data_IF_830334923565
#
_entry.id   IF_830334923565
#
_cell.length_a   1.000
_cell.length_b   1.000
_cell.length_c   1.000
_cell.angle_alpha   90.00
_cell.angle_beta   90.00
_cell.angle_gamma   90.00
#
_symmetry.space_group_name_H-M   'P 1'
#
loop_
_entity.id
_entity.type
_entity.pdbx_description
1 polymer ?
#
# COMPACT_ATOMS: atom_id res chain seq x y z
N UNK A 1 20.99 -13.60 16.19
CA UNK A 1 20.84 -14.37 14.76
C UNK A 1 20.27 -12.53 14.02
N UNK A 2 21.48 -12.99 13.27
CA UNK A 2 21.06 -11.71 11.68
C UNK A 2 21.22 -12.70 10.52
N UNK A 3 20.02 -12.29 9.98
CA UNK A 3 19.98 -12.48 8.57
C UNK A 3 20.61 -11.69 7.66
N UNK A 4 21.56 -12.52 6.58
CA UNK A 4 22.17 -11.70 5.53
C UNK A 4 21.16 -11.07 4.58
N UNK A 5 21.40 -9.76 3.90
CA UNK A 5 20.86 -9.25 2.86
C UNK A 5 21.07 -10.35 1.71
N UNK A 6 19.91 -10.27 0.82
CA UNK A 6 19.98 -10.82 -0.36
C UNK A 6 21.03 -9.91 -1.56
N UNK A 7 21.13 -8.78 -1.72
CA UNK A 7 21.33 -7.35 -2.37
C UNK A 7 21.63 -6.11 -1.70
N UNK A 8 22.38 -5.09 -1.92
CA UNK A 8 22.22 -3.57 -1.40
C UNK A 8 21.14 -2.90 -1.71
N UNK A 9 19.74 -3.45 -1.90
CA UNK A 9 18.25 -2.97 -2.27
C UNK A 9 17.93 -3.72 -1.48
N UNK A 10 17.85 -5.04 -0.82
CA UNK A 10 17.40 -6.17 -0.77
C UNK A 10 17.03 -7.16 0.87
N UNK A 11 16.86 -6.46 1.35
CA UNK A 11 17.62 -6.60 3.26
C UNK A 11 17.14 -7.71 3.68
N UNK A 12 17.75 -7.81 5.11
CA UNK A 12 17.45 -9.01 5.37
C UNK A 12 15.69 -9.07 6.48
N UNK A 13 14.58 -8.30 6.27
CA UNK A 13 13.53 -8.22 6.13
C UNK A 13 12.92 -8.58 5.14
N UNK A 14 12.70 -8.50 3.56
CA UNK A 14 12.70 -9.11 2.74
C UNK A 14 13.04 -10.38 2.49
N UNK A 15 14.30 -11.21 3.14
CA UNK A 15 14.65 -12.04 2.95
C UNK A 15 13.82 -13.15 4.25
N UNK A 16 12.87 -12.81 5.15
CA UNK A 16 11.92 -13.31 6.35
C UNK A 16 11.23 -13.33 5.29
N UNK A 17 10.30 -12.87 4.72
CA UNK A 17 8.95 -12.47 4.15
C UNK A 17 9.61 -13.76 2.80
N UNK A 18 10.80 -14.14 1.86
CA UNK A 18 10.71 -14.75 0.97
C UNK A 18 10.91 -16.16 1.45
N UNK A 19 11.22 -16.09 2.84
CA UNK A 19 11.76 -17.79 3.52
C UNK A 19 10.26 -18.29 3.56
N UNK A 20 9.41 -17.21 4.13
CA UNK A 20 7.81 -17.53 4.69
C UNK A 20 6.90 -18.10 3.45
N UNK A 21 7.50 -17.28 2.56
CA UNK A 21 6.36 -17.35 1.10
C UNK A 21 6.98 -18.64 0.21
N UNK A 22 8.67 -18.75 0.56
CA UNK A 22 8.83 -20.76 0.17
C UNK A 22 8.74 -21.24 1.41
N UNK A 23 8.43 -21.29 2.22
CA UNK A 23 7.67 -22.24 3.52
C UNK A 23 5.95 -22.54 2.72
N UNK A 24 5.64 -21.86 2.32
CA UNK A 24 4.13 -22.28 1.58
C UNK A 24 4.29 -23.17 0.29
N UNK A 25 5.06 -23.29 -0.14
CA UNK A 25 5.91 -24.18 -1.30
C UNK A 25 5.29 -25.10 -1.53
N UNK A 26 4.31 -25.23 -2.73
CA UNK A 26 2.96 -26.49 -2.71
C UNK A 26 1.76 -25.78 -3.39
N UNK A 27 1.87 -24.39 -3.54
CA UNK A 27 0.71 -23.34 -3.54
C UNK A 27 1.24 -22.65 -5.20
N UNK A 28 0.86 -22.25 -5.77
CA UNK A 28 0.96 -21.65 -7.48
C UNK A 28 1.46 -20.62 -7.39
N UNK A 29 2.48 -19.65 -8.26
CA UNK A 29 3.11 -18.73 -8.54
C UNK A 29 2.91 -17.68 -7.44
N UNK A 30 3.53 -17.60 -6.26
CA UNK A 30 3.64 -16.28 -5.38
C UNK A 30 4.36 -14.98 -5.92
N UNK A 31 3.24 -14.01 -5.94
CA UNK A 31 3.87 -12.45 -5.60
C UNK A 31 3.71 -12.10 -4.48
N UNK A 32 5.07 -11.97 -4.16
CA UNK A 32 4.83 -11.03 -2.47
C UNK A 32 5.74 -9.44 -2.58
N UNK A 33 5.12 -8.42 -1.72
CA UNK A 33 5.60 -7.59 -1.62
C UNK A 33 5.41 -6.97 -0.69
N UNK A 34 6.82 -6.24 0.13
CA UNK A 34 6.50 -5.73 1.36
C UNK A 34 6.67 -4.40 1.32
N UNK A 35 5.66 -3.90 1.73
CA UNK A 35 5.70 -2.12 1.34
C UNK A 35 6.38 -1.59 2.65
N UNK A 36 7.60 -0.46 2.51
CA UNK A 36 7.76 0.18 3.38
C UNK A 36 8.53 1.61 2.50
N UNK A 37 9.00 2.59 3.06
CA UNK A 37 9.61 3.49 1.87
C UNK A 37 9.96 2.85 0.75
N UNK A 38 10.67 1.76 1.07
CA UNK A 38 10.72 0.91 -0.58
C UNK A 38 9.41 0.31 -0.56
N UNK A 39 9.46 -0.68 -2.11
CA UNK A 39 8.63 -1.44 -2.22
C UNK A 39 9.49 -3.30 -2.53
N UNK A 40 9.77 -3.80 -1.79
CA UNK A 40 10.41 -4.94 -2.23
C UNK A 40 9.41 -6.15 -2.52
N UNK A 41 10.10 -6.35 -3.94
CA UNK A 41 9.21 -7.52 -4.50
C UNK A 41 9.91 -8.77 -5.10
N UNK A 42 8.99 -9.83 -4.76
CA UNK A 42 9.52 -11.18 -5.20
C UNK A 42 8.60 -12.20 -5.62
N UNK A 43 9.01 -12.78 -6.53
CA UNK A 43 8.14 -13.88 -7.42
C UNK A 43 9.06 -15.16 -7.18
N UNK A 44 7.82 -16.15 -6.90
CA UNK A 44 8.47 -17.77 -6.82
C UNK A 44 8.11 -18.08 -8.04
N UNK A 45 8.85 -18.56 -8.73
CA UNK A 45 8.51 -19.13 -10.07
C UNK A 45 9.49 -20.02 -10.63
N UNK A 46 8.78 -21.63 -10.79
CA UNK A 46 10.00 -23.15 -11.54
C UNK A 46 11.03 -23.35 -10.28
N UNK A 47 10.41 -22.96 -9.49
CA UNK A 47 11.77 -23.27 -7.91
C UNK A 47 12.59 -22.35 -8.18
N UNK A 48 12.80 -20.89 -8.79
CA UNK A 48 13.63 -19.69 -8.37
C UNK A 48 13.05 -18.66 -7.65
N UNK A 49 13.65 -17.90 -7.32
CA UNK A 49 13.06 -16.28 -6.70
C UNK A 49 13.70 -15.20 -7.35
N UNK A 50 12.98 -14.32 -7.67
CA UNK A 50 13.18 -13.53 -8.34
C UNK A 50 12.68 -11.87 -7.85
N UNK A 51 13.59 -10.75 -7.33
CA UNK A 51 12.96 -9.91 -6.79
C UNK A 51 13.96 -8.99 -7.30
N UNK A 52 13.05 -7.52 -6.51
CA UNK A 52 13.29 -6.34 -6.84
C UNK A 52 13.14 -5.22 -6.04
N UNK A 53 13.18 -4.42 -5.84
CA UNK A 53 12.99 -3.11 -5.14
C UNK A 53 12.71 -1.54 -5.49
N UNK A 54 12.04 -1.63 -4.92
CA UNK A 54 11.12 -0.14 -5.92
C UNK A 54 11.09 1.44 -5.11
N UNK A 55 11.17 2.45 -5.40
CA UNK A 55 10.98 3.42 -4.64
C UNK A 55 9.97 4.40 -4.59
N UNK A 56 9.02 3.35 -3.44
CA UNK A 56 8.12 4.00 -3.68
C UNK A 56 7.72 4.98 -2.46
N UNK A 57 8.59 5.61 -1.59
CA UNK A 57 8.33 6.73 -1.38
C UNK A 57 7.56 6.59 -0.02
N UNK A 58 7.18 7.49 1.08
CA UNK A 58 7.13 7.16 2.66
C UNK A 58 5.55 7.03 2.18
N UNK A 59 4.66 7.38 1.71
CA UNK A 59 3.05 8.10 1.64
C UNK A 59 3.05 7.05 2.63
N UNK A 60 2.80 5.41 2.30
CA UNK A 60 2.05 4.75 3.15
C UNK A 60 2.61 4.45 4.48
N UNK A 61 3.52 5.15 4.65
CA UNK A 61 4.00 5.02 6.47
C UNK A 61 3.29 6.37 6.78
N UNK A 62 2.26 7.38 5.87
CA UNK A 62 2.01 8.99 6.52
C UNK A 62 2.69 9.87 6.23
N UNK A 63 4.32 9.30 5.85
CA UNK A 63 5.32 10.68 5.63
C UNK A 63 4.91 11.09 4.41
N UNK A 64 5.25 12.72 5.07
CA UNK A 64 5.01 13.57 3.23
C UNK A 64 3.99 13.99 3.12
N UNK A 65 2.64 13.14 3.79
CA UNK A 65 1.14 14.08 3.64
C UNK A 65 1.04 14.95 4.31
N UNK A 66 0.35 16.00 4.15
CA UNK A 66 -0.24 17.38 4.85
C UNK A 66 -0.69 16.86 5.83
N UNK A 67 -1.20 15.72 5.93
CA UNK A 67 -1.92 15.82 7.62
C UNK A 67 -1.60 14.03 8.06
N UNK A 68 -0.32 13.85 7.40
CA UNK A 68 -0.26 12.33 7.41
C UNK A 68 0.38 12.00 8.88
N UNK A 69 0.35 10.88 9.57
CA UNK A 69 0.94 10.48 10.83
C UNK A 69 1.06 9.33 10.62
N UNK A 70 2.33 8.52 11.92
CA UNK A 70 2.04 7.27 12.31
C UNK A 70 0.69 6.48 12.25
N UNK A 71 0.71 5.60 12.37
CA UNK A 71 -1.01 4.58 13.07
C UNK A 71 -0.56 4.65 14.73
N UNK A 72 -0.80 5.79 15.38
CA UNK A 72 -0.80 5.90 17.16
C UNK A 72 -2.08 6.54 17.22
N UNK A 73 -2.23 6.52 18.53
CA UNK A 73 -3.53 7.42 19.33
C UNK A 73 -4.03 8.68 18.28
N UNK A 74 -5.02 8.97 17.89
CA UNK A 74 -5.75 10.22 16.90
C UNK A 74 -5.27 9.60 15.64
N UNK A 75 -4.60 9.37 15.29
CA UNK A 75 -4.61 8.93 13.67
C UNK A 75 -6.13 8.11 13.12
N UNK A 76 -6.22 8.76 12.20
CA UNK A 76 -7.91 7.69 11.19
C UNK A 76 -6.94 6.70 10.61
N UNK A 77 -7.39 5.41 11.01
CA UNK A 77 -6.72 4.56 10.62
C UNK A 77 -7.48 3.60 9.46
N UNK A 78 -9.08 3.77 9.66
CA UNK A 78 -9.67 3.19 8.59
C UNK A 78 -11.21 4.08 8.17
N UNK A 79 -11.63 4.39 7.01
CA UNK A 79 -12.78 4.97 6.40
C UNK A 79 -13.34 4.36 5.56
N UNK A 80 -14.87 4.76 5.71
CA UNK A 80 -15.64 3.77 4.80
C UNK A 80 -16.94 4.85 4.85
N UNK A 81 -17.56 4.13 3.69
CA UNK A 81 -18.87 5.00 3.36
C UNK A 81 -19.87 4.47 3.80
N UNK A 82 -20.67 5.39 4.27
CA UNK A 82 -22.19 4.29 5.08
C UNK A 82 -23.40 5.64 4.66
N UNK A 83 -24.17 5.15 4.36
CA UNK A 83 -25.04 6.17 4.33
C UNK A 83 -24.68 7.24 3.65
N UNK A 84 -24.01 7.27 2.54
CA UNK A 84 -23.79 8.34 1.38
C UNK A 84 -22.52 9.28 2.36
N UNK A 85 -21.44 9.11 3.40
CA UNK A 85 -20.82 9.88 3.96
C UNK A 85 -19.80 9.32 4.63
N UNK A 86 -18.55 9.56 4.44
CA UNK A 86 -17.45 9.24 5.36
C UNK A 86 -17.64 8.86 6.66
N UNK A 87 -17.00 7.67 7.15
CA UNK A 87 -17.07 7.29 8.29
C UNK A 87 -15.78 6.86 8.87
N UNK A 88 -15.22 7.60 9.60
CA UNK A 88 -13.96 6.90 9.51
C UNK A 88 -13.60 6.85 11.72
N UNK A 89 -12.76 5.90 11.27
CA UNK A 89 -12.44 5.29 12.68
C UNK A 89 -10.73 5.59 13.07
N UNK A 90 -10.72 6.37 14.35
CA UNK A 90 -9.67 6.96 14.74
C UNK A 90 -9.01 6.03 16.01
N UNK A 91 -7.34 5.71 15.81
CA UNK A 91 -6.80 5.08 17.10
C UNK A 91 -7.08 5.70 18.38
N UNK A 92 -7.42 4.78 19.24
CA UNK A 92 -7.40 4.87 20.87
C UNK A 92 -9.12 6.09 20.75
N UNK A 93 -9.85 6.07 19.64
CA UNK A 93 -10.78 7.22 19.72
C UNK A 93 -10.51 8.66 20.01
N UNK A 94 -11.53 9.75 19.72
CA UNK A 94 -11.31 10.69 20.36
C UNK A 94 -10.80 11.65 18.78
N UNK A 95 -10.77 12.93 19.19
CA UNK A 95 -10.72 13.53 17.56
C UNK A 95 -9.35 12.88 16.56
N UNK A 96 -9.71 12.89 15.66
CA UNK A 96 -8.96 12.68 14.84
C UNK A 96 -7.68 14.14 14.44
N UNK A 97 -6.49 13.68 14.61
CA UNK A 97 -4.76 14.90 14.49
C UNK A 97 -4.25 14.38 13.40
N UNK A 98 -4.56 13.40 12.77
CA UNK A 98 -3.93 13.22 11.52
C UNK A 98 -4.49 11.55 10.76
N UNK A 99 -4.34 11.31 9.77
CA UNK A 99 -4.06 10.24 9.05
C UNK A 99 -2.92 9.17 8.30
N UNK A 100 -2.83 7.68 8.99
CA UNK A 100 -1.86 6.55 8.66
C UNK A 100 -2.02 6.27 7.14
N UNK A 101 -1.61 5.55 7.05
CA UNK A 101 -1.31 4.51 5.59
C UNK A 101 -2.26 4.03 5.13
N UNK A 102 -2.94 3.44 5.85
CA UNK A 102 -4.13 2.14 5.82
C UNK A 102 -5.46 3.20 5.55
N UNK A 103 -5.94 4.39 6.33
CA UNK A 103 -6.72 5.38 6.34
C UNK A 103 -6.60 6.17 5.15
N UNK A 104 -5.68 6.13 4.60
CA UNK A 104 -5.39 7.18 3.44
C UNK A 104 -6.23 6.09 2.41
N UNK A 105 -5.43 5.32 1.80
CA UNK A 105 -5.62 4.41 1.21
C UNK A 105 -7.25 3.84 1.06
N UNK A 106 -7.93 3.99 2.13
CA UNK A 106 -9.61 3.55 2.74
C UNK A 106 -10.35 5.16 2.24
N UNK A 107 -9.98 6.41 2.50
CA UNK A 107 -10.22 7.43 2.41
C UNK A 107 -10.11 7.81 0.91
N UNK A 108 -8.98 7.58 -0.14
CA UNK A 108 -9.37 7.55 -1.22
C UNK A 108 -10.23 6.62 -2.06
N UNK A 109 -10.49 5.81 -1.74
CA UNK A 109 -11.45 4.55 -2.02
C UNK A 109 -12.85 5.01 -2.04
N UNK A 110 -12.58 5.53 -0.85
CA UNK A 110 -14.07 5.98 -0.40
C UNK A 110 -14.62 7.48 -1.31
N UNK A 111 -13.23 8.32 -1.20
CA UNK A 111 -13.59 9.42 -2.44
C UNK A 111 -14.24 9.36 -3.65
N UNK A 112 -12.78 8.07 -4.53
CA UNK A 112 -13.72 7.33 -5.69
C UNK A 112 -14.86 6.64 -5.89
N UNK A 113 -15.57 6.09 -4.34
CA UNK A 113 -16.87 5.34 -4.57
C UNK A 113 -17.95 6.97 -4.46
N UNK A 114 -17.86 7.77 -3.81
CA UNK A 114 -18.61 9.03 -3.87
C UNK A 114 -18.47 10.01 -4.52
N UNK A 115 -17.52 9.51 -6.16
CA UNK A 115 -17.24 10.64 -6.79
C UNK A 115 -16.69 11.88 -6.45
N UNK A 116 -16.00 12.05 -4.69
CA UNK A 116 -15.54 13.20 -5.16
C UNK A 116 -14.19 13.23 -5.02
N UNK A 117 -13.14 11.74 -5.82
CA UNK A 117 -12.24 11.91 -6.95
C UNK A 117 -12.46 11.33 -7.99
N UNK A 118 -11.84 11.51 -8.72
CA UNK A 118 -12.08 10.93 -10.22
C UNK A 118 -11.08 10.02 -10.81
N UNK A 119 -10.94 9.22 -11.38
CA UNK A 119 -10.48 8.15 -11.59
C UNK A 119 -9.10 8.78 -12.68
N UNK A 120 -8.64 9.74 -12.83
CA UNK A 120 -7.00 10.55 -13.05
C UNK A 120 -6.72 11.08 -11.79
N UNK A 121 -7.41 10.41 -10.77
CA UNK A 121 -7.13 11.52 -9.23
C UNK A 121 -7.45 12.88 -9.22
N UNK A 122 -8.02 13.58 -9.65
CA UNK A 122 -8.53 15.07 -9.40
C UNK A 122 -9.40 14.86 -8.53
N UNK A 123 -9.02 15.82 -7.46
CA UNK A 123 -10.21 16.07 -6.04
C UNK A 123 -11.79 17.08 -6.95
N UNK A 124 -12.73 16.76 -6.80
CA UNK A 124 -13.58 17.55 -6.68
C UNK A 124 -13.52 18.94 -5.78
N UNK A 125 -12.86 18.80 -4.37
CA UNK A 125 -12.82 19.98 -3.72
C UNK A 125 -11.41 19.78 -2.64
N UNK A 126 -10.55 20.91 -3.33
CA UNK A 126 -8.91 20.75 -2.66
C UNK A 126 -9.17 21.59 -1.39
N UNK A 127 -8.66 21.05 -0.27
CA UNK A 127 -8.28 19.59 0.37
C UNK A 127 -9.78 19.11 0.43
N UNK A 128 -9.84 17.90 0.05
CA UNK A 128 -11.24 17.01 0.63
C UNK A 128 -11.38 16.28 2.08
N UNK A 129 -12.19 17.12 2.30
CA UNK A 129 -12.54 16.40 4.38
C UNK A 129 -12.67 15.08 4.29
N UNK A 130 -11.89 14.20 5.33
CA UNK A 130 -12.22 12.89 5.83
C UNK A 130 -12.82 12.71 6.73
N UNK A 131 -11.99 13.34 7.95
CA UNK A 131 -12.84 13.13 9.28
C UNK A 131 -12.02 14.67 9.88
N UNK A 132 -12.93 16.03 10.10
CA UNK A 132 -12.35 16.99 10.21
C UNK A 132 -11.88 17.10 11.75
N UNK A 133 -10.38 17.62 11.64
CA UNK A 133 -9.97 19.07 11.22
C UNK A 133 -9.43 17.87 9.88
N UNK A 134 -9.05 16.30 9.64
CA UNK A 134 -8.48 15.94 9.10
C UNK A 134 -8.67 15.85 7.74
N UNK A 135 -8.14 16.21 6.59
CA UNK A 135 -8.38 16.65 5.05
C UNK A 135 -7.30 15.94 4.27
N UNK A 136 -7.27 15.53 3.20
CA UNK A 136 -6.64 15.48 2.02
C UNK A 136 -6.61 16.29 0.67
N UNK A 137 -5.22 16.38 0.81
CA UNK A 137 -5.09 17.46 -0.71
C UNK A 137 -4.76 16.63 -2.16
N UNK A 138 -4.64 17.91 -2.63
CA UNK A 138 -4.36 17.41 -4.76
C UNK A 138 -3.20 16.90 -4.09
N UNK A 139 -1.87 17.58 -3.79
CA UNK A 139 -0.67 16.59 -3.46
C UNK A 139 -0.60 15.55 -2.77
N UNK A 140 -1.48 15.24 -2.24
CA UNK A 140 -1.33 14.11 -1.03
C UNK A 140 -1.88 12.82 -1.71
N UNK A 141 -2.91 13.13 -3.09
CA UNK A 141 -3.51 11.82 -3.97
C UNK A 141 -2.20 12.00 -5.06
N UNK A 142 -1.22 12.87 -5.30
CA UNK A 142 -0.42 12.44 -6.15
C UNK A 142 0.88 12.03 -5.35
N UNK A 143 0.86 11.56 -4.08
CA UNK A 143 2.12 11.28 -3.59
C UNK A 143 1.83 9.42 -3.80
N UNK A 144 0.30 9.49 -3.17
CA UNK A 144 -0.50 8.15 -3.47
C UNK A 144 0.09 7.84 -4.54
N UNK A 145 -0.01 8.36 -5.51
CA UNK A 145 -0.20 8.03 -6.89
C UNK A 145 1.28 7.32 -7.46
N UNK A 146 2.34 8.54 -7.10
CA UNK A 146 3.19 8.26 -7.21
C UNK A 146 4.11 6.63 -6.82
N UNK A 147 3.84 6.67 -5.51
CA UNK A 147 4.03 5.07 -4.87
C UNK A 147 3.38 4.47 -5.27
N UNK A 148 1.78 4.01 -5.70
CA UNK A 148 1.69 2.70 -6.22
C UNK A 148 2.14 2.85 -7.43
N UNK A 149 2.15 3.79 -8.29
CA UNK A 149 3.06 3.46 -9.63
C UNK A 149 4.18 2.64 -9.79
N UNK A 150 5.04 3.41 -8.79
CA UNK A 150 6.62 2.77 -8.39
C UNK A 150 6.20 1.22 -7.96
N UNK A 151 5.51 0.95 -7.03
CA UNK A 151 5.27 -0.94 -6.93
C UNK A 151 4.34 -1.43 -8.07
N UNK A 152 3.51 -0.56 -8.75
CA UNK A 152 2.73 -1.29 -9.85
C UNK A 152 3.98 -1.88 -11.12
N UNK A 153 4.93 -0.82 -11.30
CA UNK A 153 6.23 -0.83 -12.49
C UNK A 153 7.12 -2.08 -11.77
N UNK A 154 7.49 -1.84 -10.53
CA UNK A 154 8.57 -2.99 -10.06
C UNK A 154 7.69 -4.78 -10.18
N UNK A 155 5.99 -4.88 -9.69
CA UNK A 155 5.59 -5.75 -10.09
C UNK A 155 5.55 -6.39 -11.50
N UNK A 156 4.94 -5.55 -12.45
CA UNK A 156 5.34 -5.74 -14.27
C UNK A 156 6.51 -6.14 -14.87
N UNK A 157 7.35 -5.08 -14.09
CA UNK A 157 8.98 -5.72 -14.51
C UNK A 157 9.21 -7.40 -14.63
N UNK A 158 9.07 -7.05 -13.00
CA UNK A 158 9.76 -8.73 -12.42
C UNK A 158 9.05 -9.52 -13.32
N UNK A 159 7.66 -9.64 -13.59
CA UNK A 159 6.79 -10.92 -14.08
C UNK A 159 6.86 -10.83 -15.40
N UNK A 160 7.45 -9.64 -16.08
CA UNK A 160 7.68 -9.42 -17.90
C UNK A 160 9.35 -10.54 -17.93
N UNK A 161 10.41 -9.81 -17.06
CA UNK A 161 11.41 -10.72 -16.87
C UNK A 161 11.44 -12.15 -16.74
N UNK A 162 10.31 -12.59 -16.20
CA UNK A 162 10.17 -14.52 -16.15
C UNK A 162 8.97 -14.91 -16.36
N UNK A 163 8.71 -13.96 -17.89
CA UNK A 163 7.84 -14.28 -19.02
C UNK A 163 6.23 -14.64 -18.63
N UNK A 164 5.94 -13.63 -17.48
CA UNK A 164 4.55 -14.02 -16.98
C UNK A 164 3.97 -12.49 -17.38
N UNK A 165 2.26 -12.42 -17.14
CA UNK A 165 1.27 -11.60 -16.92
C UNK A 165 0.58 -11.39 -15.70
N UNK A 166 0.51 -10.25 -15.56
CA UNK A 166 -0.62 -10.52 -14.32
C UNK A 166 -2.14 -11.60 -13.89
N UNK A 167 -2.19 -11.82 -14.99
CA UNK A 167 -3.27 -13.05 -14.63
C UNK A 167 -2.57 -14.49 -14.66
N UNK A 168 -1.37 -14.10 -14.40
CA UNK A 168 -0.77 -15.53 -14.34
C UNK A 168 -0.22 -15.96 -12.75
N UNK A 169 0.11 -14.74 -11.85
CA UNK A 169 0.02 -14.48 -10.87
C UNK A 169 -0.84 -15.04 -9.89
N UNK A 170 -1.09 -16.20 -9.66
CA UNK A 170 -2.39 -16.68 -8.55
C UNK A 170 -2.38 -16.37 -7.34
N UNK A 171 -1.49 -15.39 -6.24
CA UNK A 171 -1.50 -15.32 -5.13
C UNK A 171 -0.93 -13.95 -4.88
N UNK A 172 -1.03 -13.18 -4.50
CA UNK A 172 -0.13 -11.71 -4.25
C UNK A 172 -0.02 -11.28 -2.73
N UNK A 173 1.08 -11.93 -1.77
CA UNK A 173 1.50 -11.71 -0.46
C UNK A 173 1.76 -10.42 -0.32
N UNK A 174 0.87 -9.41 0.57
CA UNK A 174 1.24 -7.93 1.01
C UNK A 174 2.09 -8.50 2.21
N UNK A 175 3.08 -7.87 2.49
CA UNK A 175 3.50 -8.06 3.91
C UNK A 175 4.09 -6.41 3.97
N UNK A 176 4.88 -6.56 5.22
CA UNK A 176 5.08 -5.21 5.69
C UNK A 176 4.30 -4.62 7.11
N UNK A 177 4.88 -4.07 8.22
CA UNK A 177 3.91 -3.29 9.17
C UNK A 177 2.52 -2.42 8.14
N UNK A 178 2.82 -2.02 7.40
CA UNK A 178 1.84 -1.37 6.67
C UNK A 178 0.76 -2.29 6.37
N UNK A 179 0.98 -3.35 5.34
CA UNK A 179 0.79 -4.75 5.06
C UNK A 179 -0.63 -5.36 5.73
N UNK A 180 -0.53 -5.11 6.85
CA UNK A 180 -0.90 -6.22 8.19
C UNK A 180 -2.38 -5.50 9.14
N UNK A 181 -2.60 -3.90 7.68
CA UNK A 181 -3.32 -3.28 8.03
C UNK A 181 -4.35 -2.42 7.13
N UNK A 182 -3.74 -2.60 5.68
CA UNK A 182 -4.62 -2.39 4.61
C UNK A 182 -5.67 -3.71 4.44
N UNK A 183 -6.90 -2.50 4.08
CA UNK A 183 -8.14 -2.76 3.25
C UNK A 183 -7.98 -3.67 1.62
N UNK A 184 -7.88 -4.41 2.06
CA UNK A 184 -7.26 -5.40 0.50
C UNK A 184 -8.46 -4.55 -0.58
N UNK A 185 -9.58 -4.49 -0.20
CA UNK A 185 -11.04 -3.87 -1.51
C UNK A 185 -10.67 -2.40 -1.98
N UNK A 186 -10.20 -1.51 -0.86
CA UNK A 186 -10.18 -0.24 -0.68
C UNK A 186 -8.75 -0.59 -1.25
N UNK A 187 -7.41 -0.91 -1.26
CA UNK A 187 -6.52 -1.44 -2.34
C UNK A 187 -6.38 -1.99 -3.97
N UNK A 188 -7.33 -2.12 -3.86
CA UNK A 188 -8.03 -3.08 -4.87
C UNK A 188 -9.08 -1.80 -5.93
N UNK A 189 -9.64 -1.11 -5.38
CA UNK A 189 -10.36 0.19 -6.06
C UNK A 189 -9.67 0.89 -6.10
N UNK A 190 -8.29 1.47 -5.87
CA UNK A 190 -7.28 2.45 -6.23
C UNK A 190 -6.32 1.81 -7.27
N UNK A 191 -6.29 0.81 -7.67
CA UNK A 191 -5.62 0.01 -8.88
C UNK A 191 -4.35 -0.51 -8.00
#
# INVERSE_FOLDING_TARGET
LVLPSIDGYVGADALSVYTWVKAMEGRKKILAVDIGTNGEIALWHRGQLSCCSTAAGPAFEGAGLSMGMAGKTGAVEHVRVQDGVLQAHVIGGGAPKGICGSGVIDALACLLELEQLDETGLLEQDPAPVAPPVCLTQKDVRMVQLAKSAICAGLRTLLRVEGLCGADAAELAVAGGFGSYLDVNSAGLIG
#
